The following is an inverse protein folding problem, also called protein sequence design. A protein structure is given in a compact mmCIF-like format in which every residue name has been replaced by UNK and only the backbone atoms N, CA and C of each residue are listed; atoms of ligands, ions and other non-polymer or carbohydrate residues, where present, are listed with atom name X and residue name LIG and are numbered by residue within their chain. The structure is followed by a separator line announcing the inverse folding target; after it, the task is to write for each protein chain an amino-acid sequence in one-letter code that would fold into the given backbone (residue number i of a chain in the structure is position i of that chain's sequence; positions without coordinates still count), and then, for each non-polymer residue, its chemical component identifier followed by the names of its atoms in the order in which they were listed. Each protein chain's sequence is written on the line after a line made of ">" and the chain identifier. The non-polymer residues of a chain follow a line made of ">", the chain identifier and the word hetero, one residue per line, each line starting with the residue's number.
data_IF_677065625680
#
_entry.id   IF_677065625680
#
_cell.length_a   1.000
_cell.length_b   1.000
_cell.length_c   1.000
_cell.angle_alpha   90.00
_cell.angle_beta   90.00
_cell.angle_gamma   90.00
#
_symmetry.space_group_name_H-M   'P 1'
#
loop_
_entity.id
_entity.type
_entity.pdbx_description
1 polymer ?
#
# COMPACT_ATOMS: atom_id res chain seq x y z
N UNK A 1 1.64 6.58 -7.78
CA UNK A 1 3.25 5.66 -8.83
C UNK A 1 4.43 5.69 -8.26
N UNK A 2 5.12 7.26 -8.24
CA UNK A 2 6.41 7.40 -7.47
C UNK A 2 7.71 7.05 -7.90
N UNK A 3 8.73 7.30 -7.24
CA UNK A 3 9.85 6.29 -7.27
C UNK A 3 9.60 5.38 -5.80
N UNK A 4 10.39 3.64 -5.34
CA UNK A 4 10.28 3.28 -4.69
C UNK A 4 10.77 4.24 -3.30
N UNK A 5 9.35 4.17 -2.38
CA UNK A 5 9.91 4.91 -0.93
C UNK A 5 10.72 3.42 -0.22
N UNK A 6 11.79 4.38 0.83
CA UNK A 6 12.36 3.30 2.05
C UNK A 6 11.66 2.32 2.63
N UNK A 7 10.26 2.83 3.44
CA UNK A 7 9.55 2.09 4.67
C UNK A 7 8.46 1.95 3.76
N UNK A 8 8.32 0.67 3.95
CA UNK A 8 6.96 0.13 3.68
C UNK A 8 5.55 1.30 4.48
N UNK A 9 6.01 1.29 5.61
CA UNK A 9 4.78 1.95 6.72
C UNK A 9 4.19 3.24 5.82
N UNK A 10 5.77 4.26 5.10
CA UNK A 10 4.83 5.21 4.71
C UNK A 10 4.32 5.15 3.70
N UNK A 11 4.50 4.24 2.66
CA UNK A 11 3.74 3.94 1.18
C UNK A 11 2.02 3.56 1.43
N UNK A 12 2.27 2.53 2.74
CA UNK A 12 0.88 2.18 3.00
C UNK A 12 -0.06 3.40 3.57
N UNK A 13 0.89 4.29 3.85
CA UNK A 13 -0.06 5.50 4.53
C UNK A 13 -0.48 6.26 3.72
N UNK A 14 0.36 6.61 2.41
CA UNK A 14 -0.09 7.38 1.37
C UNK A 14 -0.79 6.95 0.77
N UNK A 15 -0.77 5.55 0.62
CA UNK A 15 -2.10 5.11 -0.12
C UNK A 15 -3.43 4.88 1.05
N UNK A 16 -2.94 4.78 1.84
CA UNK A 16 -4.71 5.22 3.06
C UNK A 16 -4.95 6.34 2.53
N UNK A 17 -4.04 7.50 3.14
CA UNK A 17 -4.59 8.53 2.85
C UNK A 17 -5.37 8.86 1.49
N UNK A 18 -4.76 8.54 0.55
CA UNK A 18 -5.48 8.41 -0.59
C UNK A 18 -6.75 8.09 -1.12
N UNK A 19 -6.86 7.00 -0.07
CA UNK A 19 -8.38 6.13 -0.99
C UNK A 19 -9.24 6.97 0.43
N UNK A 20 -9.16 7.50 1.37
CA UNK A 20 -9.32 8.51 2.93
C UNK A 20 -10.22 9.69 2.19
N UNK A 21 -8.76 10.73 1.03
CA UNK A 21 -9.07 11.75 0.14
C UNK A 21 -10.75 11.48 -0.66
N UNK A 22 -10.65 10.34 -1.15
CA UNK A 22 -11.91 9.82 -2.17
C UNK A 22 -11.10 9.39 -3.34
N UNK A 23 -9.83 8.80 -3.15
CA UNK A 23 -9.38 8.36 -4.58
C UNK A 23 -10.37 6.78 -4.80
N UNK A 24 -10.69 6.17 -6.18
CA UNK A 24 -11.30 4.95 -6.11
C UNK A 24 -10.38 3.76 -6.22
N UNK A 25 -9.19 3.92 -5.96
CA UNK A 25 -8.08 2.73 -6.35
C UNK A 25 -6.43 3.47 -6.51
N UNK A 26 -5.35 2.44 -6.75
CA UNK A 26 -4.23 2.92 -7.46
C UNK A 26 -3.51 2.44 -8.11
N UNK A 27 -2.73 2.93 -8.72
CA UNK A 27 -1.91 2.85 -9.73
C UNK A 27 -0.13 2.68 -9.61
N UNK A 28 -0.15 1.79 -8.89
CA UNK A 28 1.43 1.13 -8.45
C UNK A 28 2.17 0.60 -8.86
N UNK A 29 3.48 0.55 -9.51
CA UNK A 29 4.17 -0.19 -9.82
C UNK A 29 5.69 -0.59 -8.92
N UNK A 30 6.60 0.29 -9.06
CA UNK A 30 7.95 0.51 -8.33
C UNK A 30 8.01 -0.16 -6.93
N UNK A 31 6.94 0.44 -5.82
CA UNK A 31 6.65 0.71 -4.79
C UNK A 31 5.94 -1.17 -4.39
N UNK A 32 5.91 -1.54 -5.62
CA UNK A 32 5.48 -3.26 -5.40
C UNK A 32 6.32 -4.20 -5.65
N UNK A 33 6.80 -4.09 -7.23
CA UNK A 33 7.89 -5.44 -7.71
C UNK A 33 9.17 -5.37 -7.12
N UNK A 34 9.46 -4.03 -6.51
CA UNK A 34 10.99 -3.88 -6.58
C UNK A 34 11.29 -4.28 -4.55
N UNK A 35 10.03 -4.79 -3.76
CA UNK A 35 10.38 -5.12 -2.58
C UNK A 35 10.97 -6.43 -2.58
N UNK A 36 11.04 -7.23 -1.35
CA UNK A 36 11.42 -8.61 -1.43
C UNK A 36 9.84 -9.16 -1.25
N UNK A 37 8.94 -8.56 -0.72
CA UNK A 37 8.00 -9.45 -0.50
C UNK A 37 6.89 -8.91 -1.31
N UNK A 38 6.86 -9.16 -2.28
CA UNK A 38 5.56 -8.56 -3.82
C UNK A 38 4.17 -9.05 -3.55
N UNK A 39 4.03 -10.70 -2.64
CA UNK A 39 2.95 -10.59 -1.80
C UNK A 39 2.18 -10.01 -0.65
N UNK A 40 3.08 -9.91 -0.10
CA UNK A 40 2.42 -9.39 1.05
C UNK A 40 2.37 -8.41 0.73
N UNK A 41 3.12 -7.34 0.25
CA UNK A 41 3.04 -5.57 -0.23
C UNK A 41 1.44 -5.91 -1.18
N UNK A 42 1.05 -6.67 -2.10
CA UNK A 42 -0.37 -6.61 -2.93
C UNK A 42 -1.54 -7.16 -1.72
N UNK A 43 -1.00 -7.91 -1.23
CA UNK A 43 -2.07 -7.98 -0.03
C UNK A 43 -2.82 -6.71 1.02
N UNK A 44 -1.58 -6.51 1.23
CA UNK A 44 -1.99 -5.04 2.12
C UNK A 44 -2.22 -3.94 1.41
N UNK A 45 -2.28 -3.82 0.02
CA UNK A 45 -2.57 -2.41 -0.64
C UNK A 45 -4.32 -3.28 -1.03
N UNK A 46 -4.77 -4.64 -1.21
CA UNK A 46 -5.86 -4.85 -1.38
C UNK A 46 -6.94 -4.72 -0.19
N UNK A 47 -6.48 -4.74 1.16
CA UNK A 47 -7.25 -4.93 2.08
C UNK A 47 -7.08 -2.96 2.64
N UNK A 48 -6.35 -2.07 1.70
CA UNK A 48 -6.38 -0.67 2.22
C UNK A 48 -7.40 -0.35 0.89
N UNK A 49 -7.41 -0.67 -0.59
CA UNK A 49 -8.14 0.04 -1.11
C UNK A 49 -9.68 -0.53 -1.62
N UNK A 50 -9.77 -1.68 -0.46
CA UNK A 50 -10.58 -2.71 -1.31
C UNK A 50 -11.91 -2.86 0.58
N UNK A 51 -10.74 -2.95 1.32
CA UNK A 51 -11.59 -3.46 2.55
C UNK A 51 -11.95 -2.16 3.94
N UNK A 52 -10.89 -1.18 3.30
CA UNK A 52 -10.70 0.05 4.64
C UNK A 52 -10.18 -0.54 5.57
N UNK A 53 -9.14 -1.05 5.71
CA UNK A 53 -8.21 -1.46 6.04
C UNK A 53 -7.38 -0.55 6.98
N UNK A 54 -6.95 -0.43 8.08
CA UNK A 54 -6.06 0.77 8.52
C UNK A 54 -4.56 -0.09 8.78
N UNK A 55 -3.97 0.92 8.45
CA UNK A 55 -2.01 0.17 8.27
C UNK A 55 -1.48 -0.04 9.02
N UNK A 56 -1.79 -0.21 10.36
CA UNK A 56 -1.08 -1.12 11.28
C UNK A 56 -2.26 -2.46 11.84
N UNK A 57 -2.85 -2.96 10.91
CA UNK A 57 -4.00 -4.25 10.78
C UNK A 57 -3.13 -4.94 9.60
N UNK A 58 -2.26 -4.33 8.29
CA UNK A 58 -1.94 -4.84 7.48
C UNK A 58 -0.16 -4.85 7.54
N UNK A 59 0.48 -4.07 7.97
CA UNK A 59 1.86 -3.58 8.18
C UNK A 59 2.35 -5.02 8.30
N UNK A 60 2.10 -6.15 8.91
CA UNK A 60 2.62 -7.11 9.44
C UNK A 60 3.02 -8.26 8.35
N UNK A 61 2.02 -8.13 7.28
CA UNK A 61 2.40 -8.72 6.14
C UNK A 61 3.28 -8.51 5.32
N UNK A 62 3.93 -7.10 5.27
CA UNK A 62 4.52 -6.62 4.11
C UNK A 62 6.48 -7.00 4.74
#
# INVERSE_FOLDING_TARGET
>A
GGPKMREDKDFLQLVSEAIQAGAKGICMGRNVWQRKNIKGMILALCHIVHDNAEVEEVIELV
#
